data_IF_135014901039
#
_entry.id   IF_135014901039
#
_cell.length_a   1.000
_cell.length_b   1.000
_cell.length_c   1.000
_cell.angle_alpha   90.00
_cell.angle_beta   90.00
_cell.angle_gamma   90.00
#
_symmetry.space_group_name_H-M   'P 1'
#
loop_
_entity.id
_entity.type
_entity.pdbx_description
1 polymer ?
#
# COMPACT_ATOMS: atom_id res chain seq x y z
N UNK A 1 -1.41 17.42 5.98
CA UNK A 1 -0.48 18.98 5.76
C UNK A 1 0.29 19.17 7.11
N UNK A 2 0.19 18.87 7.94
CA UNK A 2 0.91 19.34 9.09
C UNK A 2 1.50 18.12 10.22
N UNK A 3 1.25 16.90 9.88
CA UNK A 3 1.63 16.13 10.59
C UNK A 3 2.54 15.67 10.34
N UNK A 4 3.75 15.38 10.84
CA UNK A 4 5.41 14.88 10.52
C UNK A 4 5.10 13.94 10.32
N UNK A 5 4.38 12.88 11.09
CA UNK A 5 4.09 11.22 11.50
C UNK A 5 3.17 10.68 10.10
N UNK A 6 2.13 11.58 9.69
CA UNK A 6 1.61 10.76 8.48
C UNK A 6 2.14 11.39 7.39
N UNK A 7 2.82 12.19 7.47
CA UNK A 7 3.79 12.62 6.05
C UNK A 7 4.67 11.33 5.89
N UNK A 8 5.38 10.51 6.77
CA UNK A 8 6.36 9.64 7.18
C UNK A 8 5.72 8.62 6.29
N UNK A 9 4.56 8.36 7.11
CA UNK A 9 3.56 7.26 6.50
C UNK A 9 3.39 7.08 5.00
N UNK A 10 2.89 8.17 4.58
CA UNK A 10 2.44 8.16 3.37
C UNK A 10 3.75 8.11 2.23
N UNK A 11 4.79 8.66 2.78
CA UNK A 11 5.98 8.63 1.99
C UNK A 11 6.48 7.06 1.76
N UNK A 12 6.54 6.51 3.10
CA UNK A 12 7.04 5.25 3.18
C UNK A 12 6.04 4.53 1.62
N UNK A 13 4.57 4.67 2.08
CA UNK A 13 3.80 3.89 1.13
C UNK A 13 3.91 4.11 -0.27
N UNK A 14 4.52 5.39 -0.59
CA UNK A 14 4.98 5.86 -1.92
C UNK A 14 5.89 5.50 -2.59
N UNK A 15 7.16 4.94 -1.68
CA UNK A 15 8.48 4.67 -2.12
C UNK A 15 8.72 3.36 -2.02
N UNK A 16 7.96 2.60 -1.29
CA UNK A 16 8.49 0.93 -1.00
C UNK A 16 7.74 0.43 -1.88
N UNK A 17 8.62 -0.79 -2.22
CA UNK A 17 8.30 -1.95 -3.18
C UNK A 17 9.12 -3.54 -2.28
N UNK A 18 8.38 -4.37 -2.65
CA UNK A 18 8.87 -5.75 -2.34
C UNK A 18 9.02 -6.47 -3.49
N UNK A 19 10.08 -7.28 -2.73
CA UNK A 19 10.73 -8.50 -3.60
C UNK A 19 10.63 -9.86 -2.97
N UNK A 20 9.96 -10.89 -3.54
CA UNK A 20 9.74 -12.37 -3.13
C UNK A 20 10.57 -13.12 -3.65
N UNK A 21 11.92 -13.45 -3.51
CA UNK A 21 13.04 -14.11 -3.94
C UNK A 21 12.61 -15.71 -3.75
N UNK A 22 11.98 -16.20 -3.23
CA UNK A 22 10.93 -17.58 -3.42
C UNK A 22 10.18 -17.89 -4.54
N UNK A 23 9.62 -16.84 -5.05
CA UNK A 23 8.76 -16.51 -5.57
C UNK A 23 9.45 -16.20 -6.97
N UNK A 24 10.25 -15.66 -7.04
CA UNK A 24 10.94 -15.75 -8.28
C UNK A 24 11.90 -16.60 -8.53
N UNK A 25 12.47 -17.01 -7.60
CA UNK A 25 13.42 -18.77 -8.11
C UNK A 25 12.08 -19.45 -8.47
N UNK A 26 11.06 -20.03 -8.04
CA UNK A 26 9.84 -21.09 -8.17
C UNK A 26 9.18 -20.59 -9.80
N UNK A 27 8.96 -18.98 -10.27
CA UNK A 27 8.42 -18.90 -11.55
C UNK A 27 9.72 -19.16 -12.85
N UNK A 28 11.09 -18.99 -12.33
CA UNK A 28 12.03 -18.59 -13.46
C UNK A 28 12.47 -20.34 -13.33
N UNK A 29 12.25 -20.80 -12.22
CA UNK A 29 12.88 -22.48 -12.54
C UNK A 29 11.82 -23.54 -13.03
N UNK A 30 10.36 -23.01 -13.01
CA UNK A 30 9.16 -23.61 -13.99
C UNK A 30 9.14 -22.43 -15.03
N UNK A 31 9.90 -21.69 -15.38
CA UNK A 31 9.30 -21.22 -16.98
C UNK A 31 7.65 -20.37 -17.10
N UNK A 32 7.48 -19.74 -15.61
CA UNK A 32 6.03 -19.23 -15.43
C UNK A 32 6.48 -17.28 -15.47
N UNK A 33 6.19 -17.24 -16.54
CA UNK A 33 6.16 -15.61 -16.83
C UNK A 33 4.63 -15.00 -17.77
N UNK A 34 4.04 -13.93 -16.86
CA UNK A 34 2.86 -13.15 -17.66
C UNK A 34 1.88 -13.42 -17.88
N UNK A 35 1.59 -14.39 -16.63
CA UNK A 35 0.10 -14.62 -16.97
C UNK A 35 -0.82 -13.32 -16.63
N UNK A 36 -1.91 -13.24 -16.38
CA UNK A 36 -3.02 -12.30 -16.48
C UNK A 36 -3.60 -12.28 -14.87
N UNK A 37 -4.47 -13.43 -14.43
CA UNK A 37 -4.84 -13.35 -13.04
C UNK A 37 -3.80 -13.84 -11.69
N UNK A 38 -4.31 -13.26 -10.29
CA UNK A 38 -3.62 -13.93 -9.37
C UNK A 38 -3.73 -15.78 -9.08
N UNK A 39 -4.90 -16.28 -10.18
CA UNK A 39 -5.14 -17.70 -9.27
C UNK A 39 -4.34 -18.61 -10.49
N UNK A 40 -4.33 -18.07 -11.68
CA UNK A 40 -3.74 -18.26 -13.18
C UNK A 40 -2.73 -18.28 -12.82
N UNK A 41 -1.52 -18.13 -11.97
CA UNK A 41 -0.11 -18.15 -12.44
C UNK A 41 0.83 -19.07 -13.33
N UNK A 42 -0.09 -20.24 -13.62
CA UNK A 42 0.81 -21.33 -14.08
C UNK A 42 0.18 -21.37 -15.82
N UNK A 43 -0.53 -20.51 -16.50
CA UNK A 43 -1.53 -20.43 -17.42
C UNK A 43 -0.62 -20.07 -18.97
N UNK A 44 0.71 -19.58 -18.30
CA UNK A 44 1.63 -19.32 -19.37
C UNK A 44 2.94 -20.02 -18.57
N UNK A 45 3.43 -21.05 -19.16
CA UNK A 45 4.32 -21.62 -18.83
C UNK A 45 5.36 -22.24 -20.02
N UNK A 46 6.50 -21.07 -20.05
CA UNK A 46 7.83 -22.28 -21.28
C UNK A 46 8.39 -22.88 -20.30
N UNK A 47 8.40 -23.83 -19.95
CA UNK A 47 9.48 -25.13 -19.20
C UNK A 47 10.48 -24.65 -19.88
N UNK A 48 11.46 -25.08 -21.04
CA UNK A 48 12.22 -25.17 -22.27
C UNK A 48 12.97 -23.71 -21.50
N UNK A 49 12.90 -22.51 -21.38
CA UNK A 49 13.52 -21.64 -20.73
C UNK A 49 13.74 -21.07 -19.23
N UNK A 50 13.35 -22.54 -18.65
CA UNK A 50 13.61 -22.69 -17.14
C UNK A 50 14.63 -22.74 -16.81
N UNK A 51 15.11 -22.08 -15.54
CA UNK A 51 16.23 -21.85 -15.01
C UNK A 51 16.34 -22.09 -13.72
N UNK A 52 17.28 -22.65 -13.13
CA UNK A 52 17.55 -23.41 -11.58
C UNK A 52 18.26 -22.65 -11.02
N UNK A 53 18.07 -21.07 -10.41
CA UNK A 53 18.51 -20.39 -9.67
C UNK A 53 18.47 -20.37 -8.52
N UNK A 54 19.57 -20.92 -7.44
CA UNK A 54 19.21 -20.80 -6.10
C UNK A 54 19.11 -19.18 -5.56
N UNK A 55 18.23 -18.45 -5.52
CA UNK A 55 18.23 -17.17 -5.47
C UNK A 55 17.81 -16.64 -4.11
N UNK A 56 17.30 -17.39 -3.55
CA UNK A 56 17.09 -17.73 -1.72
C UNK A 56 18.28 -17.75 -1.16
N UNK A 57 18.59 -19.02 -1.37
CA UNK A 57 20.31 -19.13 -0.84
C UNK A 57 21.39 -18.28 -1.25
N UNK A 58 21.03 -17.52 -2.43
CA UNK A 58 21.73 -15.99 -2.48
C UNK A 58 21.28 -14.89 -2.32
N UNK A 59 20.54 -14.94 -1.18
CA UNK A 59 20.02 -13.38 -1.05
C UNK A 59 20.02 -12.11 -0.52
N UNK A 60 21.68 -12.95 0.45
CA UNK A 60 22.83 -11.59 1.00
C UNK A 60 23.09 -11.18 -0.36
N UNK A 61 23.84 -11.74 -1.19
CA UNK A 61 24.72 -10.93 -2.31
C UNK A 61 23.38 -10.63 -3.08
N UNK A 62 22.33 -11.09 -3.57
CA UNK A 62 21.54 -10.33 -4.56
C UNK A 62 21.13 -8.78 -3.41
N UNK A 63 20.76 -8.88 -2.30
CA UNK A 63 20.49 -7.89 -1.69
C UNK A 63 21.29 -7.03 -1.73
N UNK A 64 22.46 -6.93 -1.46
CA UNK A 64 23.84 -6.39 -1.42
C UNK A 64 24.22 -5.55 -2.56
N UNK A 65 23.91 -6.16 -4.06
CA UNK A 65 24.23 -5.91 -5.17
C UNK A 65 23.10 -4.95 -5.76
N UNK A 66 21.88 -4.95 -5.03
CA UNK A 66 20.33 -4.35 -5.40
C UNK A 66 21.10 -2.95 -4.50
N UNK A 67 21.59 -2.92 -3.20
CA UNK A 67 21.77 -1.72 -2.62
C UNK A 67 23.45 -0.92 -3.24
N UNK A 68 23.79 -1.53 -3.55
CA UNK A 68 24.75 -0.78 -4.28
C UNK A 68 24.14 -0.14 -5.50
N UNK A 69 23.18 -0.75 -6.24
CA UNK A 69 22.54 0.09 -7.51
C UNK A 69 21.62 0.99 -6.81
N UNK A 70 21.21 1.02 -5.83
CA UNK A 70 20.54 2.40 -5.28
C UNK A 70 21.08 3.26 -4.19
N UNK A 71 21.54 2.88 -3.76
CA UNK A 71 22.35 3.60 -2.39
C UNK A 71 23.46 4.90 -3.42
N UNK A 72 23.81 4.21 -4.20
CA UNK A 72 24.12 5.76 -5.59
C UNK A 72 23.73 6.73 -5.42
N UNK A 73 22.00 6.37 -5.62
CA UNK A 73 21.29 7.70 -5.51
C UNK A 73 20.56 8.03 -4.32
N UNK A 74 21.14 7.65 -3.42
CA UNK A 74 20.55 7.79 -2.04
C UNK A 74 20.64 8.87 -1.29
N UNK A 75 19.85 9.05 -0.41
CA UNK A 75 19.74 10.56 0.81
C UNK A 75 20.26 9.76 2.18
N UNK A 76 21.16 9.01 2.49
CA UNK A 76 21.63 7.96 3.41
C UNK A 76 20.29 7.05 3.95
N UNK A 77 20.62 6.10 4.93
CA UNK A 77 20.08 5.37 5.12
C UNK A 77 19.88 3.69 4.21
N UNK A 78 19.16 2.86 4.92
CA UNK A 78 19.24 1.49 4.74
C UNK A 78 18.09 1.35 3.71
N UNK A 79 18.11 1.59 2.18
CA UNK A 79 16.88 1.67 1.40
C UNK A 79 16.70 -0.18 0.95
N UNK A 80 17.42 -0.72 1.16
CA UNK A 80 17.11 -1.93 0.46
C UNK A 80 17.63 -3.29 2.01
N UNK A 81 16.68 -3.63 2.87
CA UNK A 81 16.49 -4.32 3.55
C UNK A 81 15.88 -5.94 3.56
N UNK A 82 16.38 -6.77 3.95
CA UNK A 82 15.66 -8.20 4.08
C UNK A 82 14.97 -8.13 5.77
N UNK A 83 13.83 -8.48 5.41
CA UNK A 83 12.07 -8.68 6.03
C UNK A 83 12.30 -10.14 7.00
N UNK A 84 12.95 -10.99 5.88
CA UNK A 84 12.94 -12.34 5.86
C UNK A 84 14.16 -13.00 5.07
N UNK A 85 14.50 -14.42 5.12
CA UNK A 85 15.20 -15.24 4.21
C UNK A 85 14.72 -14.68 2.68
N UNK A 86 13.90 -15.01 2.31
CA UNK A 86 12.82 -14.29 0.67
C UNK A 86 12.28 -13.40 0.29
N UNK A 87 12.16 -12.43 1.34
CA UNK A 87 11.53 -11.16 1.22
C UNK A 87 12.33 -10.04 1.32
N UNK A 88 12.49 -9.49 0.63
CA UNK A 88 13.05 -8.00 0.44
C UNK A 88 12.72 -6.63 0.26
N UNK A 89 12.43 -5.69 0.88
CA UNK A 89 11.71 -4.44 1.36
C UNK A 89 13.05 -3.80 0.33
N UNK A 90 12.45 -2.75 -0.39
CA UNK A 90 13.63 -1.78 -0.74
C UNK A 90 12.52 -0.53 -0.85
N UNK A 91 13.22 0.78 -0.45
CA UNK A 91 13.17 2.09 0.01
C UNK A 91 13.55 3.00 -1.26
N UNK A 92 13.17 3.34 -2.49
CA UNK A 92 13.29 4.20 -3.69
C UNK A 92 13.80 6.19 -2.75
N UNK A 93 15.03 6.22 -2.98
CA UNK A 93 15.83 7.53 -2.48
C UNK A 93 14.28 8.85 -2.52
N UNK A 94 14.40 9.64 -1.61
CA UNK A 94 13.62 10.82 -2.01
C UNK A 94 13.76 11.49 -2.57
N UNK A 95 14.87 11.72 -3.18
CA UNK A 95 15.46 13.14 -4.26
C UNK A 95 14.95 12.40 -6.01
N UNK A 96 14.72 10.75 -5.96
CA UNK A 96 13.78 10.44 -7.25
C UNK A 96 12.72 10.85 -6.79
N UNK A 97 11.87 10.36 -6.04
CA UNK A 97 10.34 10.10 -5.41
C UNK A 97 9.67 11.88 -5.74
N UNK A 98 10.91 13.07 -5.37
CA UNK A 98 10.73 14.16 -5.50
C UNK A 98 10.80 15.08 -7.06
N UNK A 99 11.30 14.43 -7.77
CA UNK A 99 11.13 14.49 -9.55
C UNK A 99 10.98 14.01 -10.32
N UNK A 100 9.69 12.53 -9.71
CA UNK A 100 9.31 12.13 -10.41
C UNK A 100 7.74 12.74 -10.32
N UNK A 101 6.91 12.11 -11.80
CA UNK A 101 5.13 12.73 -11.61
C UNK A 101 4.73 11.64 -10.74
N UNK A 102 5.01 10.08 -9.95
CA UNK A 102 4.13 10.10 -9.48
C UNK A 102 4.75 8.96 -8.53
N UNK A 103 4.19 7.53 -8.60
CA UNK A 103 4.93 6.56 -8.00
C UNK A 103 5.10 5.35 -7.99
N UNK A 104 5.02 5.07 -9.39
CA UNK A 104 5.41 3.95 -10.19
C UNK A 104 7.38 3.88 -10.01
N UNK A 105 8.12 4.82 -9.37
CA UNK A 105 9.51 4.44 -9.65
C UNK A 105 9.64 3.76 -8.41
N UNK A 106 8.90 3.51 -7.83
CA UNK A 106 8.77 1.76 -6.37
C UNK A 106 9.04 1.12 -6.91
N UNK A 107 8.51 0.72 -8.10
CA UNK A 107 8.30 -0.44 -8.70
C UNK A 107 9.31 -0.77 -10.07
N UNK A 108 9.33 0.28 -10.71
CA UNK A 108 10.41 0.17 -12.03
C UNK A 108 12.12 0.08 -11.94
N UNK A 109 11.90 0.83 -10.81
CA UNK A 109 13.42 1.11 -10.18
C UNK A 109 14.08 -0.31 -9.44
N UNK A 110 13.43 -0.88 -8.73
CA UNK A 110 13.15 -2.05 -7.74
C UNK A 110 13.65 -3.28 -9.02
N UNK A 111 12.10 -3.54 -9.84
CA UNK A 111 12.45 -4.55 -11.26
C UNK A 111 13.53 -4.76 -11.74
N UNK A 112 14.25 -2.92 -12.40
CA UNK A 112 15.07 -3.03 -13.14
C UNK A 112 16.63 -3.11 -12.25
N UNK A 113 16.70 -2.99 -11.38
CA UNK A 113 17.84 -3.22 -10.21
C UNK A 113 17.87 -4.46 -9.40
N UNK A 114 16.72 -5.14 -9.67
CA UNK A 114 16.77 -6.98 -9.52
C UNK A 114 17.25 -7.71 -10.68
N UNK A 115 16.82 -6.97 -11.89
CA UNK A 115 16.68 -8.17 -13.27
C UNK A 115 19.01 -7.88 -13.01
N UNK A 116 19.29 -6.54 -12.90
CA UNK A 116 21.04 -6.50 -12.64
C UNK A 116 21.45 -7.37 -11.84
N UNK A 117 21.01 -7.15 -10.50
CA UNK A 117 21.48 -8.04 -9.18
C UNK A 117 21.80 -9.28 -9.57
N UNK A 118 20.37 -10.44 -10.04
CA UNK A 118 20.18 -11.46 -10.25
C UNK A 118 21.44 -12.03 -11.65
N UNK A 119 20.98 -10.91 -12.52
CA UNK A 119 22.05 -11.39 -13.87
C UNK A 119 23.85 -11.35 -13.14
N UNK A 120 24.27 -10.31 -12.37
CA UNK A 120 25.60 -10.06 -11.88
C UNK A 120 25.76 -11.35 -10.90
N UNK A 121 24.97 -11.91 -10.27
CA UNK A 121 25.02 -12.77 -8.92
C UNK A 121 25.12 -14.18 -9.96
N UNK A 122 24.15 -14.94 -10.86
CA UNK A 122 24.22 -15.53 -11.24
C UNK A 122 24.96 -15.75 -13.14
N UNK A 123 25.79 -14.85 -13.85
CA UNK A 123 26.34 -14.35 -14.76
C UNK A 123 25.33 -14.64 -16.01
N UNK A 124 24.36 -13.93 -16.02
CA UNK A 124 23.23 -14.01 -16.90
C UNK A 124 23.36 -12.70 -17.88
N UNK A 125 24.54 -12.71 -18.97
CA UNK A 125 24.21 -11.79 -20.03
C UNK A 125 23.60 -12.08 -21.37
N UNK A 126 23.70 -11.08 -22.47
CA UNK A 126 23.31 -11.89 -23.89
C UNK A 126 24.59 -13.05 -24.27
N UNK A 127 25.77 -12.66 -23.64
CA UNK A 127 26.29 -13.84 -24.45
C UNK A 127 26.88 -15.07 -23.54
N UNK A 128 26.19 -15.57 -22.67
CA UNK A 128 26.59 -16.48 -22.08
C UNK A 128 25.40 -17.47 -21.47
N UNK A 129 24.30 -16.80 -21.57
CA UNK A 129 22.22 -17.34 -21.67
C UNK A 129 21.39 -15.98 -21.81
N UNK A 130 21.33 -16.31 -23.11
CA UNK A 130 20.51 -14.77 -23.42
C UNK A 130 18.83 -15.41 -22.89
N UNK A 131 18.38 -16.63 -23.21
CA UNK A 131 17.43 -16.95 -22.99
C UNK A 131 16.79 -16.91 -21.07
N UNK A 132 17.75 -17.55 -20.12
CA UNK A 132 17.74 -16.91 -18.81
C UNK A 132 17.74 -15.50 -18.47
N UNK A 133 18.46 -14.64 -19.25
CA UNK A 133 18.32 -13.05 -19.20
C UNK A 133 16.45 -12.77 -20.14
N UNK A 134 16.09 -13.45 -20.57
CA UNK A 134 14.47 -13.33 -21.05
C UNK A 134 13.71 -13.47 -20.21
N UNK A 135 13.90 -14.88 -19.63
CA UNK A 135 13.09 -15.38 -18.52
C UNK A 135 13.35 -14.75 -17.03
N UNK A 136 14.29 -14.32 -16.56
CA UNK A 136 14.40 -13.63 -15.41
C UNK A 136 13.92 -12.36 -15.39
N UNK A 137 13.66 -11.36 -16.81
CA UNK A 137 12.79 -10.40 -17.12
C UNK A 137 11.60 -10.61 -17.18
N UNK A 138 11.17 -11.73 -17.87
CA UNK A 138 9.78 -12.03 -18.27
C UNK A 138 9.31 -12.60 -16.49
N UNK A 139 9.90 -13.15 -15.96
CA UNK A 139 9.63 -13.35 -14.35
C UNK A 139 9.11 -12.06 -13.01
N UNK A 140 10.08 -11.20 -13.63
CA UNK A 140 9.98 -10.15 -13.05
C UNK A 140 8.71 -9.14 -13.57
N UNK A 141 8.88 -8.83 -14.87
CA UNK A 141 7.88 -8.01 -15.33
C UNK A 141 6.81 -8.21 -15.66
N UNK A 142 6.41 -9.79 -15.78
CA UNK A 142 5.51 -10.48 -16.39
C UNK A 142 5.30 -10.14 -17.58
N UNK A 143 4.09 -9.54 -18.32
CA UNK A 143 3.94 -9.30 -19.52
C UNK A 143 4.46 -7.67 -19.74
N UNK A 144 4.65 -7.28 -18.77
CA UNK A 144 4.92 -5.53 -19.51
C UNK A 144 6.12 -5.41 -20.14
N UNK A 145 6.23 -4.85 -21.46
CA UNK A 145 5.03 -3.69 -22.10
C UNK A 145 3.85 -4.02 -22.69
N UNK A 146 4.10 -5.43 -23.43
CA UNK A 146 2.69 -6.19 -23.41
C UNK A 146 1.27 -5.65 -22.98
N UNK A 147 1.38 -5.71 -22.21
CA UNK A 147 0.31 -5.68 -21.14
C UNK A 147 0.74 -3.96 -20.80
N UNK A 148 0.24 -3.13 -20.15
CA UNK A 148 -0.13 -1.86 -19.54
C UNK A 148 0.16 -2.21 -18.24
N UNK A 149 0.06 -2.88 -17.16
CA UNK A 149 0.01 -3.27 -16.30
C UNK A 149 0.59 -4.06 -15.41
N UNK A 150 1.35 -4.28 -14.82
CA UNK A 150 2.31 -5.57 -13.87
C UNK A 150 1.05 -6.52 -13.46
N UNK A 151 0.80 -7.58 -13.83
CA UNK A 151 0.09 -8.56 -13.51
C UNK A 151 0.54 -8.46 -12.24
N UNK A 152 -1.15 -9.16 -11.58
CA UNK A 152 -1.01 -9.42 -9.72
C UNK A 152 -0.14 -10.36 -9.42
N UNK A 153 0.35 -10.83 -8.16
CA UNK A 153 1.06 -11.93 -7.52
C UNK A 153 2.35 -11.88 -8.34
N UNK A 154 3.00 -11.10 -8.89
CA UNK A 154 4.24 -10.70 -9.55
C UNK A 154 5.30 -10.94 -8.20
N UNK A 155 6.60 -11.51 -8.12
CA UNK A 155 7.66 -11.93 -7.21
C UNK A 155 7.95 -9.88 -6.72
N UNK A 156 7.71 -9.31 -7.86
CA UNK A 156 8.16 -7.80 -7.31
C UNK A 156 6.34 -7.08 -7.02
N UNK A 157 6.24 -6.51 -6.02
CA UNK A 157 5.04 -5.85 -5.47
C UNK A 157 4.73 -4.49 -4.80
N UNK A 158 4.34 -3.71 -4.87
CA UNK A 158 4.12 -2.67 -3.57
C UNK A 158 3.29 -2.60 -3.24
N UNK A 159 3.37 -1.24 -2.20
CA UNK A 159 1.94 -1.16 -1.60
C UNK A 159 0.39 -0.04 -2.42
N UNK A 160 0.93 0.54 -3.57
CA UNK A 160 0.44 1.33 -4.19
C UNK A 160 0.17 0.60 -5.48
N UNK A 161 -1.57 0.56 -6.05
CA UNK A 161 -1.19 0.40 -7.63
C UNK A 161 -0.57 1.02 -8.51
N UNK A 162 -0.61 0.54 -9.77
CA UNK A 162 0.16 1.64 -10.80
C UNK A 162 -0.55 2.54 -11.17
N UNK A 163 0.13 4.01 -11.33
CA UNK A 163 -0.90 4.99 -11.80
C UNK A 163 -1.90 5.12 -12.67
N UNK A 164 -1.33 4.02 -14.06
CA UNK A 164 -2.31 3.73 -14.91
C UNK A 164 -3.71 3.02 -14.64
N UNK A 165 -3.59 2.24 -13.48
CA UNK A 165 -4.65 1.46 -13.16
C UNK A 165 -5.34 1.84 -12.31
N UNK A 166 -5.55 3.52 -11.69
CA UNK A 166 -5.69 4.00 -10.33
C UNK A 166 -7.89 4.82 -10.71
N UNK A 167 -8.31 4.40 -10.45
CA UNK A 167 -9.51 4.26 -10.79
C UNK A 167 -10.16 5.54 -10.96
N UNK A 168 -9.65 6.69 -10.30
CA UNK A 168 -9.70 7.97 -10.89
C UNK A 168 -8.62 9.21 -10.13
N UNK A 169 -8.50 10.37 -10.49
CA UNK A 169 -7.71 11.32 -10.46
C UNK A 169 -7.02 11.61 -8.56
N UNK A 170 -6.32 11.69 -8.21
CA UNK A 170 -5.90 11.59 -6.90
C UNK A 170 -6.12 10.50 -6.14
N UNK A 171 -6.96 9.42 -6.81
CA UNK A 171 -6.70 7.88 -5.16
C UNK A 171 -5.81 7.05 -5.12
N UNK A 172 -4.87 7.43 -5.40
CA UNK A 172 -3.57 6.68 -5.09
C UNK A 172 -3.34 5.45 -3.75
N UNK A 173 -4.12 6.39 -2.63
CA UNK A 173 -3.71 5.81 -1.63
C UNK A 173 -4.87 5.02 -1.20
N UNK A 174 -6.23 4.92 -1.79
CA UNK A 174 -7.61 4.40 -1.67
C UNK A 174 -7.17 2.82 -2.31
N UNK A 175 -6.29 2.23 -3.08
CA UNK A 175 -5.81 1.28 -3.77
C UNK A 175 -5.12 0.15 -2.81
N UNK A 176 -5.43 -0.12 -1.50
CA UNK A 176 -4.98 -0.49 -0.59
C UNK A 176 -5.71 -1.77 -0.16
N UNK A 177 -5.20 -3.09 -0.48
CA UNK A 177 -6.59 -3.83 0.21
C UNK A 177 -6.41 -3.89 1.39
N UNK A 178 -7.74 -4.12 1.93
CA UNK A 178 -8.11 -4.16 3.77
C UNK A 178 -7.34 -5.07 4.35
N UNK A 179 -6.78 -6.40 3.77
CA UNK A 179 -6.10 -7.41 3.95
C UNK A 179 -5.19 -6.76 4.56
N UNK A 180 -4.48 -6.24 3.55
CA UNK A 180 -2.90 -5.92 3.83
C UNK A 180 -2.99 -4.87 4.94
N UNK A 181 -4.02 -3.61 5.23
CA UNK A 181 -4.04 -3.02 6.20
C UNK A 181 -4.10 -3.48 7.54
N UNK A 182 -4.70 -4.98 7.71
CA UNK A 182 -5.27 -5.81 8.93
C UNK A 182 -3.57 -6.58 9.35
N UNK A 183 -3.22 -6.85 8.05
CA UNK A 183 -1.74 -7.36 8.61
C UNK A 183 -1.01 -6.30 8.74
N UNK A 184 -0.94 -5.33 8.72
CA UNK A 184 0.01 -4.23 9.09
C UNK A 184 -0.50 -4.06 10.37
N UNK A 185 -1.58 -3.77 10.47
CA UNK A 185 -1.56 -3.46 11.97
C UNK A 185 -1.47 -4.41 12.67
N UNK A 186 -0.85 -5.77 12.39
CA UNK A 186 -1.08 -7.06 13.05
C UNK A 186 -2.58 -6.96 13.50
N UNK A 187 -3.08 -6.99 13.14
CA UNK A 187 -4.90 -7.35 13.77
C UNK A 187 -5.30 -6.78 15.00
N UNK A 188 -4.84 -5.38 15.15
CA UNK A 188 -5.23 -4.43 16.32
C UNK A 188 -5.92 -3.46 15.15
N UNK A 189 -7.27 -3.57 16.09
CA UNK A 189 -8.00 -2.93 15.29
C UNK A 189 -8.34 -1.33 15.36
N UNK A 190 -8.03 -0.77 16.63
CA UNK A 190 -7.49 0.59 16.58
C UNK A 190 -6.27 1.07 15.90
N UNK A 191 -5.39 0.48 15.62
CA UNK A 191 -4.56 0.50 15.10
C UNK A 191 -4.36 0.12 13.35
N UNK A 192 -5.41 -0.37 12.84
CA UNK A 192 -5.63 -0.55 11.95
C UNK A 192 -6.58 0.30 11.11
N UNK A 193 -7.51 0.85 11.89
CA UNK A 193 -8.50 2.20 11.95
C UNK A 193 -7.31 3.40 11.95
N UNK A 194 -6.47 3.39 12.91
CA UNK A 194 -5.71 4.64 12.02
C UNK A 194 -4.76 4.63 11.14
N UNK A 195 -4.39 3.35 10.90
CA UNK A 195 -3.63 3.45 9.49
C UNK A 195 -4.22 3.75 8.42
N UNK A 196 -5.83 3.16 8.44
CA UNK A 196 -6.65 3.40 7.37
C UNK A 196 -7.20 4.75 6.80
N UNK A 197 -7.29 5.43 8.23
CA UNK A 197 -7.68 6.81 8.24
C UNK A 197 -6.09 8.26 7.54
N UNK A 198 -4.60 7.12 8.15
CA UNK A 198 -3.81 8.46 7.42
C UNK A 198 -3.76 7.80 6.11
N UNK A 199 -4.00 7.16 5.49
CA UNK A 199 -4.22 6.71 3.87
C UNK A 199 -5.42 6.96 3.16
N UNK A 200 -6.65 7.26 3.37
CA UNK A 200 -7.64 7.90 3.70
C UNK A 200 -7.71 8.98 3.07
N UNK A 201 -7.47 10.04 4.68
CA UNK A 201 -6.87 11.16 4.50
C UNK A 201 -5.91 11.88 3.43
N UNK A 202 -5.16 11.27 3.05
CA UNK A 202 -4.27 11.31 2.38
C UNK A 202 -4.86 11.40 0.37
N UNK A 203 -5.75 10.46 0.71
CA UNK A 203 -6.77 10.32 -0.76
C UNK A 203 -7.51 11.95 -0.90
N UNK A 204 -7.67 11.53 0.50
CA UNK A 204 -8.84 13.14 0.34
C UNK A 204 -8.46 14.27 0.19
N UNK A 205 -7.26 14.44 0.72
CA UNK A 205 -6.41 15.61 0.39
C UNK A 205 -5.64 15.96 -1.49
N UNK A 206 -5.49 14.58 -1.81
CA UNK A 206 -4.83 14.21 -3.50
C UNK A 206 -5.95 14.48 -4.00
N UNK A 207 -6.95 14.16 -3.95
CA UNK A 207 -8.55 14.13 -4.58
C UNK A 207 -8.89 16.25 -4.63
N UNK A 208 -8.35 16.65 -3.92
CA UNK A 208 -8.92 17.75 -3.14
C UNK A 208 -9.97 17.91 -2.58
N UNK A 209 -10.55 17.26 -1.85
CA UNK A 209 -12.08 17.06 -1.52
C UNK A 209 -11.81 17.83 -0.29
N UNK A 210 -10.62 17.66 0.85
CA UNK A 210 -10.27 18.44 1.61
C UNK A 210 -10.10 19.96 1.83
N UNK A 211 -10.68 20.78 0.73
CA UNK A 211 -10.48 22.07 0.55
C UNK A 211 -10.97 22.95 0.51
N UNK A 212 -10.90 24.15 0.97
CA UNK A 212 -11.92 25.21 1.58
C UNK A 212 -12.75 24.95 2.64
N UNK A 213 -13.82 24.97 2.25
CA UNK A 213 -15.25 24.64 3.52
C UNK A 213 -15.02 23.19 4.65
N UNK A 214 -14.68 22.08 3.05
CA UNK A 214 -14.22 20.88 2.91
C UNK A 214 -13.19 20.43 4.27
N UNK A 215 -12.12 21.05 4.74
CA UNK A 215 -11.13 21.46 5.10
C UNK A 215 -11.28 20.69 6.58
N UNK A 216 -12.18 21.56 7.28
CA UNK A 216 -12.72 21.14 8.76
C UNK A 216 -13.69 19.76 8.46
N UNK A 217 -14.54 19.57 8.09
CA UNK A 217 -14.80 18.56 7.91
C UNK A 217 -14.38 16.92 7.74
N UNK A 218 -13.17 16.90 7.13
CA UNK A 218 -12.20 16.38 6.62
C UNK A 218 -11.37 15.97 7.95
N UNK A 219 -10.92 17.15 8.28
CA UNK A 219 -10.24 17.00 9.74
C UNK A 219 -10.78 16.64 10.66
N UNK A 220 -11.97 16.90 11.12
CA UNK A 220 -12.59 16.50 12.34
C UNK A 220 -13.16 14.92 11.96
N UNK A 221 -13.41 14.24 10.90
CA UNK A 221 -13.65 12.89 10.53
C UNK A 221 -12.39 12.30 10.90
N UNK A 222 -11.38 12.70 10.28
CA UNK A 222 -10.24 11.51 10.77
C UNK A 222 -9.76 11.77 12.41
N UNK A 223 -10.01 12.97 12.94
CA UNK A 223 -10.09 12.69 14.53
C UNK A 223 -10.58 12.38 15.57
N UNK A 224 -11.88 12.41 14.67
CA UNK A 224 -12.96 11.15 16.06
C UNK A 224 -13.12 10.16 15.89
N UNK A 225 -13.03 9.72 14.02
CA UNK A 225 -12.95 8.65 13.65
C UNK A 225 -11.86 7.91 13.93
N UNK A 226 -10.71 8.26 13.05
CA UNK A 226 -9.78 7.53 13.01
C UNK A 226 -8.64 7.70 13.83
N UNK A 227 -8.49 8.62 15.25
CA UNK A 227 -7.80 9.07 16.01
C UNK A 227 -8.40 9.29 17.40
N UNK A 228 -9.02 8.42 17.76
CA UNK A 228 -10.36 8.39 18.64
C UNK A 228 -10.07 9.86 19.87
N UNK A 229 -10.47 11.06 19.15
CA UNK A 229 -10.31 12.15 19.82
C UNK A 229 -11.79 12.05 20.79
N UNK A 230 -11.22 13.05 22.02
CA UNK A 230 -11.66 12.80 23.23
C UNK A 230 -11.77 11.22 23.80
N UNK A 231 -11.71 10.53 23.49
CA UNK A 231 -12.21 8.96 23.67
C UNK A 231 -13.31 8.46 23.01
N UNK A 232 -13.98 9.01 22.22
CA UNK A 232 -15.08 9.04 21.92
C UNK A 232 -15.65 7.64 21.22
N UNK A 233 -14.39 7.17 20.45
CA UNK A 233 -14.74 5.59 19.73
C UNK A 233 -14.55 4.85 20.56
N UNK A 234 -13.75 4.84 21.70
CA UNK A 234 -13.46 3.89 22.90
C UNK A 234 -14.93 3.83 24.07
N UNK A 235 -15.40 4.93 24.16
CA UNK A 235 -15.79 4.93 25.31
C UNK A 235 -17.64 4.46 24.79
N UNK A 236 -18.06 4.96 23.49
CA UNK A 236 -19.22 4.26 22.48
C UNK A 236 -18.60 2.58 22.39
N UNK A 237 -17.82 2.12 22.49
CA UNK A 237 -17.43 0.70 22.54
C UNK A 237 -17.38 0.06 23.88
N UNK A 238 -17.21 0.72 24.96
CA UNK A 238 -17.28 0.14 26.17
C UNK A 238 -18.84 0.34 26.66
N UNK A 239 -19.24 1.59 26.84
CA UNK A 239 -20.73 1.63 27.05
C UNK A 239 -22.12 0.55 26.19
N UNK A 240 -21.54 0.44 25.04
CA UNK A 240 -22.43 -0.85 24.24
C UNK A 240 -21.84 -1.82 23.86
N UNK A 241 -20.94 -2.68 24.92
CA UNK A 241 -20.23 -3.69 25.14
C UNK A 241 -21.18 -4.93 24.70
N UNK A 242 -22.19 -4.80 25.42
CA UNK A 242 -23.14 -5.83 24.74
C UNK A 242 -24.67 -5.54 24.51
N UNK A 243 -24.39 -3.96 23.84
CA UNK A 243 -25.59 -3.87 23.03
C UNK A 243 -25.32 -4.14 21.34
N UNK A 244 -26.52 -3.56 20.67
CA UNK A 244 -26.57 -4.07 19.29
C UNK A 244 -25.98 -2.29 18.74
N UNK A 245 -26.00 -2.47 16.80
CA UNK A 245 -26.34 -1.47 16.21
C UNK A 245 -26.84 -0.60 16.90
N UNK A 246 -28.17 -0.48 17.13
CA UNK A 246 -29.04 0.42 17.67
C UNK A 246 -28.69 1.20 19.11
N UNK A 247 -28.10 0.44 19.84
CA UNK A 247 -27.94 1.06 21.41
C UNK A 247 -26.95 2.26 21.00
N UNK A 248 -25.50 1.95 20.14
CA UNK A 248 -24.95 2.77 19.74
C UNK A 248 -25.05 3.99 19.18
N UNK A 249 -26.27 3.74 18.05
CA UNK A 249 -26.83 4.79 17.57
C UNK A 249 -27.38 6.00 18.64
N UNK A 250 -27.88 5.37 19.85
CA UNK A 250 -28.83 5.79 20.60
C UNK A 250 -27.72 6.70 21.77
N UNK A 251 -26.61 5.98 21.79
CA UNK A 251 -25.42 7.03 22.51
C UNK A 251 -24.76 7.66 22.13
N UNK A 252 -24.67 7.57 20.22
CA UNK A 252 -24.21 8.80 19.86
C UNK A 252 -24.56 10.11 19.44
N UNK A 253 -26.30 9.75 19.88
CA UNK A 253 -27.46 10.92 18.97
C UNK A 253 -27.28 11.54 21.07
N UNK A 254 -27.23 10.81 21.83
CA UNK A 254 -27.05 11.30 23.36
C UNK A 254 -25.92 11.73 23.41
N UNK A 255 -24.53 11.69 23.12
CA UNK A 255 -23.58 12.15 23.01
C UNK A 255 -23.39 13.54 22.81
N UNK A 256 -24.11 13.59 21.27
CA UNK A 256 -24.15 14.93 20.46
C UNK A 256 -25.13 15.65 20.98
N UNK A 257 -26.17 15.29 21.41
CA UNK A 257 -26.91 16.20 22.31
C UNK A 257 -26.37 16.84 23.48
N UNK A 258 -25.49 16.26 24.57
CA UNK A 258 -25.08 16.23 25.53
C UNK A 258 -24.06 17.24 25.09
N UNK A 259 -22.83 17.56 24.25
CA UNK A 259 -21.62 18.33 23.58
C UNK A 259 -22.58 19.48 22.95
N UNK A 260 -23.91 19.61 22.72
CA UNK A 260 -24.19 20.50 22.16
C UNK A 260 -24.25 20.55 20.79
N UNK A 261 -23.99 19.53 20.13
CA UNK A 261 -23.28 19.27 18.35
C UNK A 261 -24.73 19.46 17.72
N UNK A 262 -25.64 18.90 17.88
CA UNK A 262 -27.25 18.89 17.54
C UNK A 262 -28.75 19.28 18.39
N UNK A 263 -29.25 19.92 18.32
CA UNK A 263 -30.40 20.47 18.86
C UNK A 263 -31.56 19.81 18.34
N UNK A 264 -32.68 19.56 19.18
CA UNK A 264 -34.04 19.24 18.90
C UNK A 264 -34.82 20.71 18.56
N UNK A 265 -34.70 20.51 16.53
CA UNK A 265 -35.35 21.70 16.03
C UNK A 265 -37.04 21.70 16.01
N UNK A 266 -37.51 20.59 15.66
CA UNK A 266 -38.79 20.46 15.81
C UNK A 266 -39.72 19.30 16.16
N UNK A 267 -40.79 19.35 16.99
CA UNK A 267 -41.51 17.91 17.37
C UNK A 267 -42.65 17.88 17.01
N UNK A 268 -42.86 16.44 16.71
CA UNK A 268 -43.77 16.20 15.91
C UNK A 268 -45.50 15.53 16.82
N UNK A 269 -46.81 15.68 16.28
CA UNK A 269 -47.36 15.23 16.97
C UNK A 269 -47.26 13.66 17.70
N UNK A 270 -46.91 12.96 17.30
CA UNK A 270 -46.25 11.56 17.59
C UNK A 270 -45.28 11.56 18.63
N UNK A 271 -45.10 12.47 18.93
CA UNK A 271 -43.87 12.75 19.81
C UNK A 271 -42.28 12.59 19.70
N UNK A 272 -42.11 12.12 18.19
CA UNK A 272 -40.91 12.16 17.01
C UNK A 272 -40.38 13.69 17.48
N UNK A 273 -39.02 14.05 17.31
CA UNK A 273 -38.37 15.07 17.54
C UNK A 273 -37.14 15.21 16.03
N UNK A 274 -37.18 16.07 15.50
CA UNK A 274 -36.02 16.20 14.38
C UNK A 274 -35.48 16.90 15.18
N UNK A 275 -33.78 16.45 15.12
CA UNK A 275 -32.70 17.17 15.06
C UNK A 275 -32.44 17.92 14.41
N UNK A 276 -31.53 19.55 14.76
CA UNK A 276 -30.58 20.12 13.50
C UNK A 276 -29.18 20.08 14.28
N UNK A 277 -28.25 20.24 13.46
CA UNK A 277 -27.09 20.62 13.35
C UNK A 277 -26.51 21.85 13.47
N UNK A 278 -25.92 21.78 14.85
CA UNK A 278 -25.30 23.21 14.91
C UNK A 278 -24.11 23.64 14.27
N UNK A 279 -23.28 22.24 14.22
CA UNK A 279 -21.97 22.41 13.88
C UNK A 279 -22.08 21.89 12.60
N UNK A 280 -21.50 21.93 11.28
CA UNK A 280 -21.29 20.81 10.32
C UNK A 280 -20.13 20.98 10.04
#
# INVERSE_FOLDING_TARGET
>A
LYNPYMKKVLDLFKRTAFIDLAKLEKCVKSGRAGWETSVGQDEIQMPWYGRDFPMVERSEEIAERLKEKIAKYGDGGDLVKPLSSDILMVTIPQRMMEVSTGRDPALTWTMVALCQAVSEVFNLNPETDPDGCNMVRGAIYGRYPQSPEIHPGGPVFGFLKQSNVVDGLGRGFEGIMINHLVALADKRTMDGVALTTILEQGAQWEMGNALGWFERYHLLGSAYQGFNANNLVLDLVRENREGTIGDVAYSVVGRAVEDGVIKAQKNFPSGYKIYATNDY
#
